data_IF_385104463847
#
_entry.id   IF_385104463847
#
_cell.length_a   1.000
_cell.length_b   1.000
_cell.length_c   1.000
_cell.angle_alpha   90.00
_cell.angle_beta   90.00
_cell.angle_gamma   90.00
#
_symmetry.space_group_name_H-M   'P 1'
#
loop_
_entity.id
_entity.type
_entity.pdbx_description
1 polymer ?
#
# COMPACT_ATOMS: atom_id res chain seq x y z
N UNK A 1 1.73 20.22 -12.82
CA UNK A 1 2.82 19.41 -12.25
C UNK A 1 2.99 20.52 -10.57
N UNK A 2 2.97 21.58 -10.63
CA UNK A 2 3.23 22.80 -9.08
C UNK A 2 2.45 22.54 -8.86
N UNK A 3 0.83 22.95 -9.17
CA UNK A 3 0.18 22.60 -8.33
C UNK A 3 -0.31 21.08 -7.78
N UNK A 4 -0.49 20.65 -8.19
CA UNK A 4 -0.73 19.38 -7.85
C UNK A 4 0.25 18.64 -7.01
N UNK A 5 1.49 19.47 -6.70
CA UNK A 5 2.29 19.69 -5.34
C UNK A 5 2.00 20.08 -4.46
N UNK A 6 1.81 21.62 -4.78
CA UNK A 6 1.28 22.62 -3.98
C UNK A 6 0.04 22.11 -2.78
N UNK A 7 -1.26 21.49 -3.85
CA UNK A 7 -2.31 21.08 -3.33
C UNK A 7 -1.75 19.77 -1.99
N UNK A 8 -1.04 18.47 -2.78
CA UNK A 8 -0.86 17.67 -1.98
C UNK A 8 -0.33 17.79 -1.03
N UNK A 9 1.10 18.72 -1.10
CA UNK A 9 1.56 19.22 0.74
C UNK A 9 0.30 19.89 1.41
N UNK A 10 -0.21 20.82 1.07
CA UNK A 10 -1.19 21.72 1.89
C UNK A 10 -2.25 20.49 2.92
N UNK A 11 -2.75 20.01 2.33
CA UNK A 11 -3.59 18.88 2.33
C UNK A 11 -3.10 18.42 3.27
N UNK A 12 -1.41 17.42 2.98
CA UNK A 12 -0.78 16.48 3.69
C UNK A 12 -0.60 17.08 5.03
N UNK A 13 0.02 18.11 5.18
CA UNK A 13 -0.07 19.28 6.03
C UNK A 13 -1.01 19.55 7.36
N UNK A 14 -2.00 19.80 6.14
CA UNK A 14 -3.69 19.69 7.28
C UNK A 14 -3.72 19.10 7.86
N UNK A 15 -4.22 17.76 7.14
CA UNK A 15 -4.09 16.68 7.73
C UNK A 15 -3.62 16.15 9.18
N UNK A 16 -2.24 16.40 9.09
CA UNK A 16 -1.06 15.92 10.01
C UNK A 16 -1.14 16.94 10.51
N UNK A 17 -1.59 18.24 11.07
CA UNK A 17 -1.74 19.45 12.01
C UNK A 17 -3.34 18.63 12.71
N UNK A 18 -4.18 17.87 12.11
CA UNK A 18 -5.13 17.96 12.72
C UNK A 18 -4.85 16.90 13.28
N UNK A 19 -4.20 16.08 12.90
CA UNK A 19 -3.98 14.35 13.91
C UNK A 19 -3.36 14.79 15.07
N UNK A 20 -2.79 15.95 15.57
CA UNK A 20 -1.30 16.69 16.28
C UNK A 20 -2.34 17.21 17.31
N UNK A 21 -3.24 18.51 16.48
CA UNK A 21 -4.03 19.46 17.58
C UNK A 21 -5.14 18.72 17.79
N UNK A 22 -5.35 17.59 16.64
CA UNK A 22 -6.79 17.41 17.38
C UNK A 22 -7.30 15.72 17.40
N UNK A 23 -6.03 14.90 17.93
CA UNK A 23 -6.20 13.38 17.98
C UNK A 23 -7.57 12.90 17.85
N UNK A 24 -7.95 13.37 19.04
CA UNK A 24 -9.64 12.63 19.10
C UNK A 24 -10.38 13.16 18.43
N UNK A 25 -10.75 13.96 17.52
CA UNK A 25 -11.48 14.48 16.55
C UNK A 25 -11.31 13.36 14.87
N UNK A 26 -9.92 13.35 14.91
CA UNK A 26 -9.65 13.21 14.12
C UNK A 26 -9.60 11.12 14.33
N UNK A 27 -9.17 10.99 15.21
CA UNK A 27 -9.56 9.53 15.02
C UNK A 27 -11.06 8.88 15.03
N UNK A 28 -11.82 9.88 15.36
CA UNK A 28 -13.59 9.70 15.19
C UNK A 28 -13.99 9.98 14.30
N UNK A 29 -13.32 10.66 13.13
CA UNK A 29 -13.45 10.93 11.84
C UNK A 29 -13.22 9.73 11.38
N UNK A 30 -11.47 9.25 11.24
CA UNK A 30 -11.40 7.90 10.67
C UNK A 30 -11.53 7.06 10.91
N UNK A 31 -12.44 6.47 12.43
CA UNK A 31 -12.90 5.13 12.57
C UNK A 31 -14.26 5.34 12.19
N UNK A 32 -15.29 6.61 11.80
CA UNK A 32 -16.61 7.09 11.19
C UNK A 32 -16.62 6.29 9.63
N UNK A 33 -15.38 7.27 8.87
CA UNK A 33 -15.10 7.26 7.60
C UNK A 33 -14.61 4.98 7.26
N UNK A 34 -13.79 4.75 7.71
CA UNK A 34 -13.80 3.57 7.90
C UNK A 34 -14.61 2.39 7.85
N UNK A 35 -15.19 3.20 9.43
CA UNK A 35 -16.75 2.39 9.39
C UNK A 35 -17.90 1.89 8.03
N UNK A 36 -17.69 3.60 7.43
CA UNK A 36 -18.78 3.83 6.48
C UNK A 36 -18.20 3.18 5.04
N UNK A 37 -16.75 2.84 4.85
CA UNK A 37 -16.36 2.14 3.36
C UNK A 37 -16.24 0.71 3.88
N UNK A 38 -15.93 0.51 4.89
CA UNK A 38 -15.72 -1.27 5.46
C UNK A 38 -17.52 -1.81 5.20
N UNK A 39 -18.65 -1.11 5.47
CA UNK A 39 -19.92 -1.54 5.76
C UNK A 39 -20.44 -1.50 4.48
N UNK A 40 -20.46 -0.12 3.84
CA UNK A 40 -21.23 0.13 2.72
C UNK A 40 -20.89 -0.46 0.95
N UNK A 41 -19.00 -0.69 1.08
CA UNK A 41 -18.16 -0.62 0.20
C UNK A 41 -17.49 -1.89 0.32
N UNK A 42 -17.77 -2.61 1.61
CA UNK A 42 -17.03 -3.65 1.60
C UNK A 42 -16.91 -5.33 0.93
N UNK A 43 -18.16 -5.58 -0.32
CA UNK A 43 -18.15 -5.90 -1.41
C UNK A 43 -17.90 -5.75 -2.57
N UNK A 44 -17.34 -4.23 -2.34
CA UNK A 44 -16.88 -4.25 -3.84
C UNK A 44 -16.04 -4.43 -3.52
N UNK A 45 -14.92 -3.81 -2.34
CA UNK A 45 -13.47 -4.26 -2.37
C UNK A 45 -12.93 -5.52 -2.91
N UNK A 46 -14.04 -6.94 -2.14
CA UNK A 46 -13.67 -8.20 -2.55
C UNK A 46 -14.15 -8.50 -3.65
N UNK A 47 -15.28 -7.54 -4.48
CA UNK A 47 -14.97 -8.26 -5.83
C UNK A 47 -14.09 -7.85 -6.99
N UNK A 48 -13.55 -6.58 -6.77
CA UNK A 48 -12.49 -5.44 -7.33
C UNK A 48 -10.94 -6.74 -7.06
N UNK A 49 -10.81 -6.95 -6.13
CA UNK A 49 -9.80 -7.30 -5.83
C UNK A 49 -9.83 -8.83 -6.50
N UNK A 50 -10.92 -9.64 -6.36
CA UNK A 50 -10.69 -11.14 -7.04
C UNK A 50 -10.75 -10.76 -8.52
N UNK A 51 -11.56 -9.55 -9.28
CA UNK A 51 -11.30 -9.44 -10.41
C UNK A 51 -9.54 -8.76 -10.36
N UNK A 52 -9.17 -8.51 -9.87
CA UNK A 52 -7.67 -8.42 -10.07
C UNK A 52 -6.92 -9.14 -10.36
N UNK A 53 -7.38 -10.24 -9.58
CA UNK A 53 -6.82 -11.82 -9.70
C UNK A 53 -6.66 -12.47 -10.55
N UNK A 54 -8.04 -12.31 -10.94
CA UNK A 54 -8.42 -13.10 -12.22
C UNK A 54 -8.04 -12.41 -13.73
N UNK A 55 -7.96 -10.80 -13.13
CA UNK A 55 -6.92 -10.40 -14.64
C UNK A 55 -5.76 -10.42 -14.34
N UNK A 56 -5.08 -10.62 -13.66
CA UNK A 56 -3.77 -10.93 -13.54
C UNK A 56 -2.97 -12.36 -14.21
N UNK A 57 -3.97 -13.32 -13.46
CA UNK A 57 -4.24 -14.32 -13.73
C UNK A 57 -3.97 -14.55 -15.82
N UNK A 58 -5.23 -13.87 -16.38
CA UNK A 58 -5.57 -13.59 -17.79
C UNK A 58 -4.51 -13.00 -18.42
N UNK A 59 -3.66 -11.87 -17.81
CA UNK A 59 -2.57 -11.58 -18.22
C UNK A 59 -1.78 -12.20 -18.46
N UNK A 60 -0.82 -13.22 -17.59
CA UNK A 60 0.06 -13.81 -17.83
C UNK A 60 -0.01 -14.95 -18.31
N UNK A 61 -1.16 -15.67 -18.72
CA UNK A 61 -1.22 -16.87 -19.70
C UNK A 61 -1.73 -16.29 -20.80
N UNK A 62 -2.23 -15.29 -21.23
CA UNK A 62 -2.90 -14.25 -22.62
C UNK A 62 -2.10 -14.46 -23.28
N UNK A 63 -2.08 -13.93 -24.91
CA UNK A 63 -0.99 -13.47 -25.65
C UNK A 63 -0.67 -11.60 -25.10
N UNK A 64 -1.42 -11.12 -24.47
CA UNK A 64 -0.52 -10.04 -23.58
C UNK A 64 0.32 -9.75 -22.82
N UNK A 65 0.75 -11.17 -22.52
CA UNK A 65 1.77 -11.52 -21.32
C UNK A 65 2.98 -11.63 -21.85
N UNK A 66 3.06 -11.55 -23.71
CA UNK A 66 4.10 -11.38 -24.31
C UNK A 66 4.84 -9.63 -24.61
N UNK A 67 4.05 -8.70 -23.95
CA UNK A 67 4.37 -7.73 -24.59
C UNK A 67 5.31 -7.10 -24.18
N UNK A 68 6.24 -6.46 -24.40
CA UNK A 68 7.70 -6.00 -23.64
C UNK A 68 7.12 -4.58 -23.08
N UNK A 69 7.05 -3.97 -22.15
CA UNK A 69 6.88 -2.70 -21.45
C UNK A 69 7.45 -1.68 -21.78
N UNK A 70 8.81 -1.99 -22.09
CA UNK A 70 9.96 -1.13 -22.87
C UNK A 70 9.63 -1.26 -25.06
N UNK A 71 10.75 -0.84 -25.30
CA UNK A 71 11.40 -0.79 -26.46
C UNK A 71 11.24 -2.22 -26.85
N UNK A 72 10.81 -2.87 -28.47
CA UNK A 72 10.79 -3.84 -28.78
C UNK A 72 11.82 -5.13 -28.93
N UNK A 73 13.47 -3.98 -29.16
CA UNK A 73 14.95 -4.19 -28.85
C UNK A 73 15.45 -3.99 -27.86
N UNK A 74 14.88 -3.68 -26.35
CA UNK A 74 15.30 -3.60 -25.40
C UNK A 74 15.73 -4.61 -24.34
N UNK A 75 16.28 -5.11 -24.15
CA UNK A 75 17.30 -5.91 -23.07
C UNK A 75 16.94 -5.15 -21.47
N UNK A 76 17.05 -6.28 -20.38
CA UNK A 76 17.14 -6.58 -19.29
C UNK A 76 18.28 -5.42 -18.79
N UNK A 77 17.58 -4.83 -17.77
CA UNK A 77 18.98 -3.82 -17.52
C UNK A 77 19.59 -4.60 -16.20
N UNK A 78 19.43 -5.50 -15.31
CA UNK A 78 19.89 -6.51 -14.33
C UNK A 78 19.40 -7.64 -14.66
N UNK A 79 20.25 -8.21 -13.71
CA UNK A 79 20.17 -10.06 -14.00
C UNK A 79 18.87 -10.37 -13.31
N UNK A 80 18.48 -11.58 -13.62
CA UNK A 80 17.48 -12.33 -12.98
C UNK A 80 17.71 -12.42 -11.38
N UNK A 81 18.69 -12.80 -10.62
CA UNK A 81 18.93 -12.80 -9.41
C UNK A 81 18.47 -11.45 -8.59
N UNK A 82 19.81 -10.27 -9.29
CA UNK A 82 19.50 -8.57 -8.69
C UNK A 82 17.87 -8.45 -8.52
N UNK A 83 17.19 -8.50 -10.42
CA UNK A 83 15.95 -8.28 -9.94
C UNK A 83 14.48 -8.88 -9.01
N UNK A 84 15.01 -10.69 -8.66
CA UNK A 84 14.46 -10.99 -7.89
C UNK A 84 14.56 -10.71 -6.15
N UNK A 85 16.12 -10.03 -5.88
CA UNK A 85 16.68 -9.45 -4.38
C UNK A 85 15.94 -8.20 -4.69
N UNK A 86 15.52 -7.40 -5.63
CA UNK A 86 14.89 -6.29 -5.53
C UNK A 86 13.62 -6.18 -5.39
N UNK A 87 13.04 -6.74 -6.21
CA UNK A 87 11.27 -7.57 -5.75
C UNK A 87 11.30 -8.08 -4.06
N UNK A 88 12.32 -9.16 -3.84
CA UNK A 88 12.17 -9.67 -1.99
C UNK A 88 12.30 -8.46 -1.43
N UNK A 89 13.66 -8.03 -1.65
CA UNK A 89 13.55 -6.68 -0.82
C UNK A 89 12.45 -5.45 -0.66
N UNK A 90 11.86 -5.50 -1.93
CA UNK A 90 10.48 -4.45 -1.46
C UNK A 90 9.52 -4.96 -1.02
N UNK A 91 8.90 -6.41 -1.29
CA UNK A 91 8.06 -7.17 -0.84
C UNK A 91 8.23 -7.67 1.01
N UNK A 92 9.36 -7.55 1.46
CA UNK A 92 9.89 -8.39 2.18
C UNK A 92 9.68 -7.01 3.86
N UNK A 93 9.05 -6.23 2.88
CA UNK A 93 9.14 -4.85 3.94
C UNK A 93 8.51 -5.02 5.40
N UNK A 94 9.13 -3.69 6.33
CA UNK A 94 8.10 -3.97 7.27
C UNK A 94 6.58 -4.13 7.76
N UNK A 95 5.77 -3.98 6.68
CA UNK A 95 4.56 -4.05 6.66
C UNK A 95 3.98 -5.90 6.66
N UNK A 96 4.87 -6.71 6.29
CA UNK A 96 4.91 -8.09 6.28
C UNK A 96 5.55 -8.78 7.40
N UNK A 97 6.50 -8.18 7.81
CA UNK A 97 7.42 -8.22 8.83
C UNK A 97 6.33 -8.34 10.43
N UNK A 98 5.55 -7.08 10.23
CA UNK A 98 5.48 -6.42 11.60
C UNK A 98 3.97 -7.85 11.64
N UNK A 99 3.18 -7.45 10.66
CA UNK A 99 1.62 -7.90 9.80
C UNK A 99 1.45 -10.01 10.27
N UNK A 100 2.89 -10.52 9.50
CA UNK A 100 3.06 -11.65 10.22
C UNK A 100 3.30 -12.61 10.84
N UNK A 101 3.26 -11.84 12.04
CA UNK A 101 2.71 -12.29 13.77
C UNK A 101 1.57 -11.60 13.69
N UNK A 102 1.37 -10.13 14.13
CA UNK A 102 0.52 -9.41 14.60
C UNK A 102 -1.06 -9.78 13.92
N UNK A 103 -0.82 -9.82 12.73
CA UNK A 103 -2.90 -10.33 12.15
C UNK A 103 -3.14 -11.81 12.40
N UNK A 104 -2.00 -12.55 13.05
CA UNK A 104 -2.89 -13.97 13.17
C UNK A 104 -3.33 -14.11 14.76
N UNK A 105 -2.34 -13.11 15.00
CA UNK A 105 -2.86 -12.99 16.34
C UNK A 105 -3.40 -12.38 17.02
N UNK A 106 -4.20 -11.38 16.42
CA UNK A 106 -5.25 -10.37 15.97
C UNK A 106 -6.64 -11.13 15.81
N UNK A 107 -6.31 -11.57 14.97
CA UNK A 107 -7.72 -12.62 14.30
C UNK A 107 -7.68 -13.74 15.33
N UNK A 108 -7.07 -14.49 16.16
CA UNK A 108 -7.10 -15.26 17.30
C UNK A 108 -7.77 -15.08 18.59
N UNK A 109 -7.36 -14.20 18.61
CA UNK A 109 -8.09 -13.19 20.03
C UNK A 109 -9.10 -12.54 19.98
N UNK A 110 -9.30 -11.90 18.86
CA UNK A 110 -10.79 -11.08 18.68
C UNK A 110 -10.75 -11.86 17.14
N UNK A 111 -11.50 -12.85 17.15
CA UNK A 111 -12.15 -13.61 16.18
C UNK A 111 -13.92 -12.67 15.73
N UNK A 112 -14.03 -12.88 14.23
CA UNK A 112 -15.50 -12.11 14.30
C UNK A 112 -16.60 -13.18 15.00
N UNK A 113 -17.89 -12.60 15.15
CA UNK A 113 -19.23 -13.03 15.74
C UNK A 113 -19.62 -14.37 15.35
N UNK A 114 -19.16 -15.09 16.63
CA UNK A 114 -20.08 -16.48 16.51
C UNK A 114 -18.65 -17.33 16.73
N UNK A 115 -17.54 -17.10 16.97
CA UNK A 115 -15.93 -17.68 17.22
C UNK A 115 -15.65 -17.50 18.47
N UNK A 116 -15.59 -18.32 19.10
CA UNK A 116 -14.96 -18.18 20.10
C UNK A 116 -13.61 -17.81 20.14
N UNK A 117 -13.02 -16.63 21.22
CA UNK A 117 -11.88 -16.48 20.92
C UNK A 117 -10.21 -17.34 21.97
N UNK A 118 -9.83 -17.79 21.46
CA UNK A 118 -8.27 -18.37 21.42
C UNK A 118 -8.66 -19.96 21.65
N UNK A 119 -10.07 -20.11 20.46
CA UNK A 119 -10.19 -21.24 19.98
C UNK A 119 -9.36 -21.50 19.14
N UNK A 120 -9.50 -23.47 18.96
CA UNK A 120 -8.95 -24.05 17.54
C UNK A 120 -9.83 -23.46 16.13
N UNK A 121 -11.00 -22.91 16.36
CA UNK A 121 -11.61 -22.37 15.21
C UNK A 121 -11.04 -21.30 14.91
N UNK A 122 -11.05 -20.36 15.95
CA UNK A 122 -10.56 -18.82 15.85
C UNK A 122 -8.97 -18.78 15.38
N UNK A 123 -7.89 -20.15 15.82
CA UNK A 123 -6.20 -20.30 14.90
C UNK A 123 -6.88 -20.12 13.40
N UNK A 124 -7.73 -21.48 13.12
CA UNK A 124 -8.06 -21.62 11.70
C UNK A 124 -8.90 -20.39 11.16
N UNK A 125 -9.40 -19.79 11.51
CA UNK A 125 -10.19 -19.11 10.86
C UNK A 125 -8.43 -17.76 10.93
N UNK A 126 -8.40 -17.56 11.94
CA UNK A 126 -6.83 -16.65 11.99
C UNK A 126 -5.60 -16.60 10.43
N UNK A 127 -5.41 -17.74 10.49
CA UNK A 127 -4.94 -18.46 9.39
C UNK A 127 -4.94 -18.02 8.14
N UNK A 128 -6.62 -18.77 7.85
CA UNK A 128 -7.17 -18.15 6.77
C UNK A 128 -6.99 -16.55 6.09
N UNK A 129 -7.42 -15.46 6.74
CA UNK A 129 -7.68 -14.64 6.69
C UNK A 129 -6.20 -14.17 6.36
N UNK A 130 -5.30 -14.43 7.41
CA UNK A 130 -3.79 -13.96 7.13
C UNK A 130 -3.48 -14.53 5.86
N UNK A 131 -3.59 -15.30 5.27
CA UNK A 131 -3.28 -16.09 3.94
C UNK A 131 -4.25 -15.07 2.74
N UNK A 132 -5.19 -14.83 3.06
CA UNK A 132 -6.14 -14.13 2.25
C UNK A 132 -5.51 -12.61 2.06
N UNK A 133 -5.15 -12.05 2.91
CA UNK A 133 -4.94 -10.75 3.04
C UNK A 133 -3.49 -10.70 2.79
N UNK A 134 -2.63 -11.56 2.66
CA UNK A 134 -0.84 -11.15 2.56
C UNK A 134 -0.84 -12.28 1.20
N UNK A 135 -2.00 -12.89 0.52
CA UNK A 135 -1.47 -14.02 -0.44
C UNK A 135 -2.31 -13.09 -2.29
N UNK A 136 -3.17 -13.91 -2.98
CA UNK A 136 -2.70 -13.57 -4.42
C UNK A 136 -3.59 -11.84 -4.39
N UNK A 137 -4.34 -11.57 -3.42
CA UNK A 137 -5.25 -10.81 -3.69
C UNK A 137 -4.49 -9.27 -3.73
N UNK A 138 -3.72 -8.82 -2.74
CA UNK A 138 -2.56 -7.86 -2.08
C UNK A 138 -1.86 -7.72 -3.84
N UNK A 139 -0.95 -8.54 -4.21
CA UNK A 139 0.20 -8.73 -4.96
C UNK A 139 -0.69 -8.44 -6.31
N UNK A 140 -1.94 -9.48 -6.84
CA UNK A 140 -2.63 -9.03 -7.62
C UNK A 140 -3.19 -7.60 -7.93
N UNK A 141 -3.53 -6.33 -6.80
CA UNK A 141 -3.71 -5.37 -6.93
C UNK A 141 -2.59 -4.30 -7.08
N UNK A 142 -1.48 -4.88 -6.84
CA UNK A 142 0.15 -3.91 -6.84
C UNK A 142 0.81 -4.40 -8.42
N UNK A 143 0.32 -5.38 -9.07
CA UNK A 143 1.12 -6.21 -10.20
C UNK A 143 0.01 -5.15 -11.05
N UNK A 144 -1.32 -5.19 -10.97
CA UNK A 144 -2.25 -4.34 -11.60
C UNK A 144 -2.31 -2.75 -12.13
N UNK A 145 -1.59 -1.92 -11.03
CA UNK A 145 -0.98 -0.82 -11.09
C UNK A 145 0.44 -0.87 -11.69
N UNK A 146 0.99 -1.39 -10.87
CA UNK A 146 2.50 -1.41 -11.21
C UNK A 146 2.63 -2.02 -13.51
N UNK A 147 2.51 -2.70 -13.16
CA UNK A 147 1.93 -2.81 -15.04
C UNK A 147 0.92 -1.77 -15.84
N UNK A 148 0.40 -1.08 -15.68
CA UNK A 148 -0.48 -0.07 -15.93
C UNK A 148 0.82 0.76 -16.12
N UNK A 149 1.16 1.30 -14.82
CA UNK A 149 2.33 2.38 -14.84
C UNK A 149 3.07 1.99 -15.86
N UNK A 150 3.73 1.27 -15.43
CA UNK A 150 4.83 0.23 -16.97
C UNK A 150 4.48 0.39 -17.99
N UNK A 151 3.67 0.45 -18.48
CA UNK A 151 3.06 -0.18 -19.61
C UNK A 151 2.66 1.61 -20.61
N UNK A 152 2.33 2.40 -19.92
CA UNK A 152 1.97 3.52 -19.66
C UNK A 152 3.16 4.89 -19.77
N UNK A 153 4.26 4.64 -19.43
CA UNK A 153 5.37 5.04 -18.93
C UNK A 153 6.57 4.99 -19.88
N UNK A 154 6.59 3.44 -19.92
CA UNK A 154 7.70 2.87 -21.01
C UNK A 154 7.42 2.38 -22.61
N UNK A 155 5.87 2.32 -22.76
CA UNK A 155 5.45 1.59 -23.76
C UNK A 155 4.79 2.73 -24.62
N UNK A 156 4.37 3.67 -23.92
CA UNK A 156 3.36 5.03 -24.43
C UNK A 156 4.27 6.15 -24.25
N UNK A 157 5.02 6.22 -23.58
CA UNK A 157 6.28 7.49 -23.25
C UNK A 157 5.01 8.61 -23.15
N UNK A 158 4.11 8.48 -21.63
CA UNK A 158 3.57 9.15 -21.10
C UNK A 158 3.89 9.38 -19.49
N UNK A 159 3.69 10.42 -19.33
CA UNK A 159 4.17 10.63 -17.90
C UNK A 159 3.91 9.86 -16.76
N UNK A 160 4.69 9.65 -15.77
CA UNK A 160 4.74 8.25 -14.84
C UNK A 160 3.89 8.82 -13.66
N UNK A 161 2.49 9.44 -13.93
CA UNK A 161 1.66 9.73 -13.09
C UNK A 161 0.14 8.50 -12.99
N UNK A 162 -0.25 8.68 -12.45
CA UNK A 162 -1.69 7.60 -11.74
C UNK A 162 -2.51 8.36 -12.92
N UNK A 163 -2.90 9.49 -13.07
CA UNK A 163 -3.86 9.97 -14.38
C UNK A 163 -3.18 9.33 -15.79
N UNK A 164 -2.28 9.41 -16.08
CA UNK A 164 -2.06 9.39 -17.15
C UNK A 164 -2.36 7.39 -17.32
N UNK A 165 -2.60 6.50 -16.46
CA UNK A 165 -3.74 5.43 -16.82
C UNK A 165 -4.95 5.22 -16.98
N UNK A 166 -5.46 6.74 -17.18
CA UNK A 166 -6.61 6.88 -17.20
C UNK A 166 -7.23 7.39 -18.55
N UNK A 167 -5.71 7.54 -19.43
CA UNK A 167 -5.78 8.86 -20.72
C UNK A 167 -7.13 7.77 -21.43
N UNK A 168 -7.06 6.60 -22.20
CA UNK A 168 -7.88 5.69 -22.51
C UNK A 168 -9.45 5.74 -22.30
N UNK A 169 -9.72 5.97 -21.14
CA UNK A 169 -10.99 6.71 -20.57
C UNK A 169 -11.43 7.91 -20.44
N UNK A 170 -10.66 9.02 -20.01
CA UNK A 170 -11.18 10.29 -20.30
C UNK A 170 -10.19 11.27 -20.88
N UNK A 171 -9.46 10.79 -22.08
CA UNK A 171 -8.61 11.22 -23.03
C UNK A 171 -7.53 12.18 -22.44
N UNK A 172 -6.62 12.78 -23.48
CA UNK A 172 -5.47 13.56 -22.75
C UNK A 172 -5.78 14.49 -22.22
N UNK A 173 -7.04 15.62 -22.70
CA UNK A 173 -7.47 16.75 -22.21
C UNK A 173 -7.93 16.32 -20.83
N UNK A 174 -8.90 15.21 -20.64
CA UNK A 174 -9.14 14.99 -19.10
C UNK A 174 -7.90 14.58 -18.11
N UNK A 175 -7.18 13.73 -18.86
CA UNK A 175 -6.07 13.88 -17.75
C UNK A 175 -5.22 15.06 -17.64
N UNK A 176 -4.67 15.56 -18.28
CA UNK A 176 -4.18 16.95 -17.79
C UNK A 176 -5.37 18.19 -17.55
N UNK A 177 -6.35 17.85 -17.48
CA UNK A 177 -7.77 18.95 -16.41
C UNK A 177 -7.49 18.43 -15.38
N UNK A 178 -8.87 19.26 -14.38
CA UNK A 178 -9.19 18.96 -13.29
C UNK A 178 -9.48 17.70 -12.64
N UNK A 179 -9.78 17.15 -13.51
CA UNK A 179 -9.92 15.09 -13.59
C UNK A 179 -8.73 14.44 -12.83
N UNK A 180 -7.99 14.76 -14.21
CA UNK A 180 -6.30 14.14 -13.48
C UNK A 180 -5.13 14.67 -12.72
N UNK A 181 -5.90 16.30 -12.33
CA UNK A 181 -4.68 16.67 -10.76
C UNK A 181 -5.51 16.13 -9.70
N UNK A 182 -6.92 16.09 -9.49
CA UNK A 182 -7.51 15.65 -8.37
C UNK A 182 -7.20 14.37 -8.35
N UNK A 183 -6.99 13.20 -9.46
CA UNK A 183 -6.14 11.59 -9.01
C UNK A 183 -4.85 11.47 -8.77
N UNK A 184 -3.79 12.41 -8.72
CA UNK A 184 -2.93 12.49 -8.95
C UNK A 184 -2.75 13.22 -7.23
N UNK A 185 -3.26 14.53 -7.34
CA UNK A 185 -3.56 14.59 -5.72
C UNK A 185 -4.05 13.65 -4.77
N UNK A 186 -5.14 12.84 -5.01
CA UNK A 186 -5.78 11.76 -4.32
C UNK A 186 -4.20 10.34 -4.13
N UNK A 187 -3.69 10.38 -5.32
CA UNK A 187 -2.32 9.19 -5.33
C UNK A 187 -1.12 9.94 -4.42
N UNK A 188 -0.63 10.80 -4.50
CA UNK A 188 0.33 11.30 -3.82
C UNK A 188 0.01 11.60 -2.15
N UNK A 189 -1.31 12.01 -1.77
CA UNK A 189 -1.86 12.11 -0.54
C UNK A 189 -1.61 10.84 -0.15
N UNK A 190 -2.49 9.32 -0.44
CA UNK A 190 -2.25 8.01 -0.25
C UNK A 190 -1.07 7.58 -0.10
N UNK A 191 -0.03 7.66 -0.84
CA UNK A 191 1.33 7.43 -0.88
C UNK A 191 2.31 7.57 0.02
N UNK A 192 1.78 9.22 0.86
CA UNK A 192 2.27 9.32 1.95
C UNK A 192 1.92 9.14 2.76
N UNK A 193 0.28 9.17 3.04
CA UNK A 193 -0.26 8.69 4.16
C UNK A 193 0.42 7.09 3.84
N UNK A 194 0.18 6.27 3.52
CA UNK A 194 0.38 4.71 3.60
C UNK A 194 2.44 4.23 4.11
N UNK A 195 3.39 5.09 3.24
CA UNK A 195 4.44 5.48 3.83
C UNK A 195 4.65 5.80 5.26
N UNK A 196 4.13 6.86 5.72
CA UNK A 196 4.09 7.47 7.02
C UNK A 196 3.49 6.40 8.03
N UNK A 197 2.06 5.69 7.93
CA UNK A 197 2.19 4.62 8.94
C UNK A 197 3.15 3.02 8.82
N UNK A 198 3.59 2.78 7.62
CA UNK A 198 4.33 1.87 7.65
C UNK A 198 6.21 2.20 8.59
N UNK A 199 6.55 3.49 8.07
CA UNK A 199 7.57 4.12 8.60
C UNK A 199 7.72 4.22 9.88
N UNK A 200 5.99 4.23 10.74
CA UNK A 200 5.48 4.36 12.02
C UNK A 200 5.52 3.41 12.34
N UNK A 201 5.05 1.53 12.23
CA UNK A 201 5.23 0.64 12.85
C UNK A 201 6.60 -0.38 12.51
N UNK A 202 7.11 0.65 11.50
CA UNK A 202 8.82 -0.44 11.55
C UNK A 202 9.67 0.11 12.69
N UNK A 203 9.45 1.22 13.06
CA UNK A 203 10.46 2.38 13.84
C UNK A 203 10.23 1.94 15.34
N UNK A 204 8.50 1.45 15.65
CA UNK A 204 7.80 1.10 17.13
C UNK A 204 8.03 -0.73 17.11
N UNK A 205 8.43 -1.06 16.03
CA UNK A 205 9.05 -2.85 15.97
C UNK A 205 10.28 -2.97 16.32
N UNK A 206 10.85 -2.13 15.62
CA UNK A 206 12.43 -1.76 16.06
C UNK A 206 12.62 -1.61 17.15
N UNK A 207 12.14 -0.69 17.62
CA UNK A 207 11.98 0.29 19.30
C UNK A 207 11.91 -1.27 19.79
N UNK A 208 11.01 -1.66 19.92
CA UNK A 208 10.52 -2.89 21.11
C UNK A 208 11.64 -3.78 20.87
N UNK A 209 11.79 -4.17 19.62
CA UNK A 209 13.24 -5.46 19.53
C UNK A 209 14.68 -4.84 20.05
N UNK A 210 14.94 -3.91 20.22
CA UNK A 210 15.75 -3.53 20.40
C UNK A 210 15.48 -3.14 22.42
N UNK A 211 14.48 -2.83 22.61
CA UNK A 211 14.32 -2.91 24.69
C UNK A 211 14.15 -4.31 24.44
N UNK A 212 13.78 -5.53 23.67
CA UNK A 212 14.21 -6.60 24.39
C UNK A 212 15.47 -7.27 24.01
N UNK A 213 16.28 -6.97 23.21
CA UNK A 213 17.68 -7.85 23.27
C UNK A 213 18.72 -6.98 24.31
N UNK A 214 18.69 -5.29 24.27
CA UNK A 214 19.56 -4.57 24.65
C UNK A 214 18.84 -3.51 25.85
N UNK A 215 17.70 -4.31 26.17
CA UNK A 215 17.15 -2.99 27.29
C UNK A 215 16.91 -1.15 27.16
N UNK A 216 16.81 -1.31 25.75
CA UNK A 216 16.92 -0.11 25.12
C UNK A 216 15.44 0.80 25.27
N UNK A 217 15.47 1.99 26.52
CA UNK A 217 13.62 2.50 26.70
C UNK A 217 12.72 2.83 25.51
N UNK A 218 11.52 2.19 25.72
CA UNK A 218 10.96 2.69 24.11
C UNK A 218 10.42 4.53 24.56
N UNK A 219 11.22 4.58 24.34
CA UNK A 219 10.66 6.75 24.74
C UNK A 219 10.49 7.24 23.22
N UNK A 220 9.75 8.27 23.54
CA UNK A 220 9.34 9.02 22.48
C UNK A 220 10.52 9.73 21.28
N UNK A 221 11.68 10.18 22.38
CA UNK A 221 12.92 10.58 21.90
C UNK A 221 13.70 9.56 21.07
N UNK A 222 14.14 8.65 21.17
CA UNK A 222 14.54 7.55 20.83
C UNK A 222 13.48 6.68 19.48
N UNK A 223 12.51 6.77 19.60
CA UNK A 223 11.67 6.48 17.95
C UNK A 223 11.86 7.63 16.96
N UNK A 224 11.98 9.29 17.32
CA UNK A 224 12.20 10.00 16.37
C UNK A 224 13.56 10.29 16.05
N UNK A 225 14.92 9.83 16.83
CA UNK A 225 16.07 9.63 15.97
C UNK A 225 16.43 8.54 15.74
N UNK A 226 15.69 7.36 15.43
CA UNK A 226 15.83 6.32 14.69
C UNK A 226 14.88 7.13 13.12
N UNK A 227 13.44 7.45 13.16
CA UNK A 227 12.90 7.98 12.28
C UNK A 227 14.26 8.97 11.07
N UNK A 228 14.48 9.73 12.21
CA UNK A 228 15.74 10.51 11.24
C UNK A 228 16.71 10.34 10.56
N UNK A 229 17.21 9.15 11.57
CA UNK A 229 18.18 8.20 10.96
C UNK A 229 17.89 7.72 9.16
N UNK A 230 17.12 7.02 8.79
CA UNK A 230 16.21 6.19 8.16
C UNK A 230 16.07 7.29 6.96
N UNK A 231 15.36 8.43 7.14
CA UNK A 231 15.10 9.49 6.51
C UNK A 231 16.79 9.93 5.30
N UNK A 232 17.67 10.11 6.41
CA UNK A 232 19.30 10.18 5.74
C UNK A 232 20.27 8.86 5.21
N UNK A 233 19.68 7.73 5.17
CA UNK A 233 20.29 6.74 4.24
C UNK A 233 19.49 6.08 3.08
#
# INVERSE_FOLDING_TARGET
>A
MYMVYRISLIFTIAVALWGILGSESFAAFADSLLGFLTRDFGWLYLFVMLAFVIFAIFLAFSKYGKIKLGADDSKPEHSTISWFAMLFGAGMGIGLVFWGAAEPISHFVAPPEGIAAGSLQAADFAMKSSFMHWGFHPWATYSIIGLALAYFQFRKHAPGLISSIFTPLIGEKGVKGPVGKIIDILAVFATVAGIATSLDLGTLQINSGLNYLFGLPETKLVQVDRKSTRLNS
#
